data_IF_974559695191
#
_entry.id   IF_974559695191
#
_cell.length_a   1.000
_cell.length_b   1.000
_cell.length_c   1.000
_cell.angle_alpha   90.00
_cell.angle_beta   90.00
_cell.angle_gamma   90.00
#
_symmetry.space_group_name_H-M   'P 1'
#
loop_
_entity.id
_entity.type
_entity.pdbx_description
1 polymer ?
#
# COMPACT_ATOMS: atom_id res chain seq x y z
N UNK A 1 22.51 -1.13 18.99
CA UNK A 1 23.75 -0.47 20.31
C UNK A 1 24.77 -1.50 20.61
N UNK A 2 26.36 -0.94 20.68
CA UNK A 2 27.47 -1.93 21.03
C UNK A 2 26.99 -2.42 22.47
N UNK A 3 26.83 -1.57 23.16
CA UNK A 3 26.94 -1.93 25.10
C UNK A 3 25.66 -3.65 24.85
N UNK A 4 24.33 -3.60 23.76
CA UNK A 4 23.13 -4.53 23.88
C UNK A 4 23.84 -5.61 23.42
N UNK A 5 24.26 -5.57 22.38
CA UNK A 5 24.81 -6.32 21.75
C UNK A 5 26.00 -7.59 22.09
N UNK A 6 26.58 -7.01 22.95
CA UNK A 6 27.78 -7.57 24.17
C UNK A 6 27.13 -8.51 25.30
N UNK A 7 25.48 -8.35 25.54
CA UNK A 7 25.21 -8.64 26.55
C UNK A 7 24.77 -10.12 26.50
N UNK A 8 24.88 -11.15 27.58
CA UNK A 8 24.38 -12.51 27.24
C UNK A 8 22.91 -12.50 27.47
N UNK A 9 22.49 -13.54 26.45
CA UNK A 9 20.99 -13.84 26.54
C UNK A 9 20.22 -13.87 27.93
N UNK A 10 20.66 -14.48 28.69
CA UNK A 10 20.35 -14.36 29.85
C UNK A 10 20.04 -13.23 30.55
N UNK A 11 21.01 -12.06 30.40
CA UNK A 11 20.95 -10.73 30.95
C UNK A 11 19.75 -9.78 29.90
N UNK A 12 19.78 -9.92 28.87
CA UNK A 12 18.72 -9.13 27.81
C UNK A 12 17.31 -9.84 28.25
N UNK A 13 17.52 -11.27 28.80
CA UNK A 13 16.09 -11.62 29.15
C UNK A 13 15.53 -10.68 30.44
N UNK A 14 16.32 -10.68 31.29
CA UNK A 14 16.49 -9.75 32.62
C UNK A 14 16.05 -8.78 32.22
N UNK A 15 17.04 -8.07 31.74
CA UNK A 15 16.41 -6.60 31.46
C UNK A 15 15.20 -6.15 30.58
N UNK A 16 14.59 -7.53 29.70
CA UNK A 16 13.47 -7.10 28.90
C UNK A 16 12.10 -7.24 29.79
N UNK A 17 12.49 -8.26 31.18
CA UNK A 17 11.19 -8.50 31.87
C UNK A 17 11.06 -7.28 32.91
N UNK A 18 12.31 -6.98 33.83
CA UNK A 18 12.40 -5.44 34.49
C UNK A 18 11.75 -3.85 33.36
N UNK A 19 12.21 -4.12 32.39
CA UNK A 19 11.26 -3.18 31.60
C UNK A 19 9.94 -3.33 31.29
N UNK A 20 9.46 -4.65 31.50
CA UNK A 20 7.79 -4.66 31.21
C UNK A 20 7.43 -4.78 32.34
N UNK A 21 8.05 -4.83 33.59
CA UNK A 21 6.97 -5.04 35.12
C UNK A 21 7.28 -3.41 35.96
N UNK A 22 8.31 -2.84 35.13
CA UNK A 22 8.85 -1.20 36.37
C UNK A 22 8.27 0.10 35.16
N UNK A 23 8.00 0.80 35.87
CA UNK A 23 7.98 2.23 35.16
C UNK A 23 9.17 2.51 34.50
N UNK A 24 9.38 3.45 33.11
CA UNK A 24 10.42 3.90 32.90
C UNK A 24 11.28 4.60 34.10
N UNK A 25 10.76 5.46 35.18
CA UNK A 25 11.65 5.81 36.00
C UNK A 25 12.17 4.64 36.51
N UNK A 26 11.55 3.98 37.53
CA UNK A 26 11.70 2.33 38.14
C UNK A 26 12.97 1.76 37.43
N UNK A 27 12.48 1.80 36.01
CA UNK A 27 13.52 0.87 35.24
C UNK A 27 15.40 1.42 35.46
N UNK A 28 15.07 3.10 35.33
CA UNK A 28 15.99 3.86 35.01
C UNK A 28 17.18 3.85 36.30
N UNK A 29 15.95 3.90 37.38
CA UNK A 29 16.87 3.57 39.05
C UNK A 29 17.66 2.43 38.91
N UNK A 30 16.84 1.53 38.56
CA UNK A 30 16.92 -0.29 38.29
C UNK A 30 18.65 -0.13 38.13
N UNK A 31 18.29 0.12 36.91
CA UNK A 31 18.83 -0.32 35.40
C UNK A 31 21.13 0.87 35.84
N UNK A 32 20.53 1.39 36.41
CA UNK A 32 21.61 2.89 37.02
C UNK A 32 22.37 2.09 38.50
N UNK A 33 21.63 1.35 39.26
CA UNK A 33 22.19 1.05 40.56
C UNK A 33 22.55 -0.30 40.67
N UNK A 34 22.36 -1.35 39.35
CA UNK A 34 23.03 -2.51 39.58
C UNK A 34 24.16 -2.65 39.19
N UNK A 35 24.86 -3.49 40.12
CA UNK A 35 26.31 -3.88 40.05
C UNK A 35 26.34 -4.08 38.88
N UNK A 36 26.25 -4.83 38.24
CA UNK A 36 26.49 -5.64 36.93
C UNK A 36 27.01 -4.85 35.95
N UNK A 37 26.32 -3.41 36.27
CA UNK A 37 26.10 -2.51 34.45
C UNK A 37 26.17 -1.11 35.27
N UNK A 38 26.42 -0.94 36.79
CA UNK A 38 26.60 0.07 37.15
C UNK A 38 28.09 1.48 36.47
N UNK A 39 28.93 0.84 36.13
CA UNK A 39 30.07 1.39 35.34
C UNK A 39 29.84 1.15 33.64
N UNK A 40 28.80 0.51 33.34
CA UNK A 40 28.75 0.79 31.50
C UNK A 40 27.74 1.02 31.26
N UNK A 41 27.02 1.86 31.88
CA UNK A 41 25.71 2.63 31.19
C UNK A 41 25.79 3.83 31.58
N UNK A 42 25.42 4.94 30.69
CA UNK A 42 25.52 6.14 31.72
C UNK A 42 24.16 6.76 31.29
N UNK A 43 23.42 7.72 32.18
CA UNK A 43 21.96 8.23 31.61
C UNK A 43 21.72 8.77 30.13
N UNK A 44 22.38 8.80 29.42
CA UNK A 44 22.47 8.90 28.73
C UNK A 44 22.37 7.45 27.71
N UNK A 45 22.53 6.58 27.74
CA UNK A 45 22.63 5.19 27.21
C UNK A 45 20.95 4.60 27.86
N UNK A 46 20.71 5.16 28.43
CA UNK A 46 19.30 4.95 28.90
C UNK A 46 18.20 5.11 28.29
N UNK A 47 17.80 5.98 27.42
CA UNK A 47 16.62 6.32 26.39
C UNK A 47 16.81 5.35 25.39
N UNK A 48 18.64 4.94 24.97
CA UNK A 48 18.47 4.30 23.67
C UNK A 48 18.08 3.06 23.64
N UNK A 49 18.38 2.51 25.30
CA UNK A 49 18.26 1.53 25.61
C UNK A 49 16.94 1.18 25.67
N UNK A 50 15.98 1.84 26.26
CA UNK A 50 14.57 2.07 26.10
C UNK A 50 13.90 1.65 25.07
N UNK A 51 14.10 2.67 24.18
CA UNK A 51 14.04 3.14 23.12
C UNK A 51 13.97 1.75 21.94
N UNK A 52 15.43 0.78 21.72
CA UNK A 52 16.00 -0.68 21.50
C UNK A 52 14.51 -1.27 22.11
N UNK A 53 14.39 -1.72 23.66
CA UNK A 53 13.68 -2.43 23.96
C UNK A 53 12.11 -2.57 23.41
N UNK A 54 11.63 -0.81 23.33
CA UNK A 54 10.37 -0.90 23.15
C UNK A 54 10.14 -1.10 21.16
N UNK A 55 11.06 -1.05 20.22
CA UNK A 55 11.09 -1.10 19.17
C UNK A 55 11.03 -2.73 19.01
N UNK A 56 11.57 -3.65 19.90
CA UNK A 56 11.77 -5.58 20.18
C UNK A 56 10.87 -5.34 20.16
N UNK A 57 10.13 -5.25 21.53
CA UNK A 57 8.81 -5.26 21.85
C UNK A 57 7.50 -5.24 21.42
N UNK A 58 8.03 -3.99 20.25
CA UNK A 58 6.54 -3.77 19.51
C UNK A 58 6.58 -4.96 18.22
N UNK A 59 8.34 -4.67 17.99
CA UNK A 59 8.46 -6.07 17.08
C UNK A 59 7.96 -7.38 17.19
N UNK A 60 8.13 -7.69 18.56
CA UNK A 60 7.55 -9.13 19.36
C UNK A 60 6.21 -9.28 19.57
N UNK A 61 5.63 -8.09 19.34
CA UNK A 61 4.06 -8.22 19.68
C UNK A 61 3.49 -8.59 18.46
N UNK A 62 4.30 -7.75 17.35
CA UNK A 62 3.35 -8.20 15.94
C UNK A 62 3.66 -9.41 15.94
N UNK A 63 4.53 -10.24 16.14
CA UNK A 63 5.47 -11.53 16.08
C UNK A 63 4.54 -12.69 16.85
N UNK A 64 4.17 -12.27 17.97
CA UNK A 64 3.37 -12.98 19.40
C UNK A 64 1.74 -13.00 18.81
N UNK A 65 1.10 -11.49 18.92
CA UNK A 65 -0.18 -11.34 18.09
C UNK A 65 -0.39 -12.61 16.51
N UNK A 66 0.30 -12.72 15.90
CA UNK A 66 0.72 -13.63 14.41
C UNK A 66 0.34 -14.96 15.17
N UNK A 67 -0.35 -15.64 16.39
CA UNK A 67 -0.44 -16.89 16.25
C UNK A 67 -2.12 -17.30 16.06
N UNK A 68 -2.57 -16.08 15.37
CA UNK A 68 -3.87 -16.33 14.65
C UNK A 68 -3.63 -15.01 13.11
N UNK A 69 -2.56 -15.72 12.30
CA UNK A 69 -2.72 -14.83 10.94
C UNK A 69 -4.50 -14.75 10.92
N UNK A 70 -4.57 -13.71 10.93
CA UNK A 70 -6.04 -13.05 10.19
C UNK A 70 -6.00 -12.69 8.97
N UNK A 71 -6.12 -14.18 8.32
CA UNK A 71 -5.86 -14.09 7.07
C UNK A 71 -6.89 -12.83 6.30
N UNK A 72 -6.32 -11.94 5.63
CA UNK A 72 -6.52 -10.51 4.88
C UNK A 72 -7.65 -11.49 4.18
N UNK A 73 -8.65 -11.58 4.56
CA UNK A 73 -9.97 -12.20 3.25
C UNK A 73 -10.61 -11.15 3.51
N UNK A 74 -11.19 -10.40 1.46
CA UNK A 74 -12.20 -9.97 1.54
C UNK A 74 -13.11 -10.56 0.81
N UNK A 75 -14.15 -9.94 0.33
CA UNK A 75 -14.68 -10.60 -0.93
C UNK A 75 -14.83 -9.72 -2.38
N UNK A 76 -14.95 -10.12 -3.18
CA UNK A 76 -15.02 -9.20 -4.23
C UNK A 76 -16.39 -9.71 -5.36
N UNK A 77 -16.89 -8.91 -5.97
CA UNK A 77 -18.11 -9.08 -5.96
C UNK A 77 -17.86 -8.57 -7.86
N UNK A 78 -18.56 -9.45 -8.47
CA UNK A 78 -18.39 -9.32 -10.16
C UNK A 78 -19.30 -9.74 -10.45
N UNK A 79 -19.98 -8.82 -11.77
CA UNK A 79 -21.71 -9.28 -11.64
C UNK A 79 -22.85 -10.33 -11.13
N UNK A 80 -22.35 -10.17 -9.94
CA UNK A 80 -23.30 -10.77 -8.96
C UNK A 80 -22.49 -12.18 -8.78
N UNK A 81 -21.54 -12.62 -8.94
CA UNK A 81 -20.27 -13.76 -9.04
C UNK A 81 -19.75 -13.15 -7.57
N UNK A 82 -19.81 -13.87 -6.25
CA UNK A 82 -19.10 -13.03 -5.29
C UNK A 82 -17.66 -14.36 -4.66
N UNK A 83 -16.74 -13.62 -5.06
CA UNK A 83 -15.65 -14.42 -4.61
C UNK A 83 -14.63 -14.07 -3.22
N UNK A 84 -14.37 -15.13 -2.56
CA UNK A 84 -13.03 -14.96 -1.57
C UNK A 84 -12.04 -14.27 -1.69
N UNK A 85 -11.28 -13.67 -1.92
CA UNK A 85 -10.23 -13.24 -2.21
C UNK A 85 -8.90 -13.49 -0.87
N UNK A 86 -7.85 -13.68 -0.62
CA UNK A 86 -6.98 -13.61 0.63
C UNK A 86 -5.71 -12.78 -0.08
N UNK A 87 -5.07 -11.75 0.42
CA UNK A 87 -4.36 -10.73 0.31
C UNK A 87 -3.30 -11.19 1.67
N UNK A 88 -1.88 -10.51 0.80
CA UNK A 88 -0.86 -10.71 1.76
C UNK A 88 -0.18 -9.62 2.63
N UNK A 89 -0.69 -8.21 2.12
CA UNK A 89 -0.78 -6.77 3.05
C UNK A 89 -1.61 -6.34 2.68
N UNK A 90 -2.41 -5.55 3.50
CA UNK A 90 -3.34 -4.43 3.83
C UNK A 90 -3.06 -3.28 2.80
N UNK A 91 -3.05 -3.50 1.38
CA UNK A 91 -2.64 -2.33 0.14
C UNK A 91 -3.64 -2.34 -0.59
N UNK A 92 -4.18 -0.71 -0.92
CA UNK A 92 -4.42 -1.04 -2.82
C UNK A 92 -4.18 -1.51 -3.90
N UNK A 93 -3.18 -1.71 -3.97
CA UNK A 93 -2.51 -2.50 -4.70
C UNK A 93 -2.62 -4.25 -4.71
N UNK A 94 -2.68 -4.60 -3.51
CA UNK A 94 -2.82 -5.97 -3.38
C UNK A 94 -4.32 -6.25 -3.77
N UNK A 95 -5.08 -5.73 -2.95
CA UNK A 95 -6.57 -6.07 -3.22
C UNK A 95 -6.83 -5.50 -5.53
N UNK A 96 -5.89 -4.73 -5.92
CA UNK A 96 -6.34 -4.58 -7.26
C UNK A 96 -5.95 -5.64 -8.00
N UNK A 97 -4.26 -6.55 -7.84
CA UNK A 97 -4.04 -7.77 -8.22
C UNK A 97 -4.83 -8.67 -7.75
N UNK A 98 -5.09 -8.88 -6.72
CA UNK A 98 -6.18 -10.15 -6.27
C UNK A 98 -7.56 -10.44 -7.20
N UNK A 99 -8.32 -9.13 -7.07
CA UNK A 99 -9.35 -8.78 -7.90
C UNK A 99 -9.48 -9.17 -9.28
N UNK A 100 -7.93 -8.94 -9.98
CA UNK A 100 -8.15 -9.13 -11.20
C UNK A 100 -8.17 -10.84 -11.02
N UNK A 101 -7.74 -11.63 -10.32
CA UNK A 101 -7.28 -13.11 -10.51
C UNK A 101 -9.11 -13.55 -10.66
N UNK A 102 -10.29 -12.70 -9.83
CA UNK A 102 -12.02 -12.72 -10.04
C UNK A 102 -12.39 -12.90 -11.27
N UNK A 103 -11.80 -12.37 -12.47
CA UNK A 103 -12.34 -12.14 -13.68
C UNK A 103 -12.14 -13.54 -14.79
N UNK A 104 -13.19 -13.74 -15.08
CA UNK A 104 -13.64 -14.44 -15.62
C UNK A 104 -13.47 -14.06 -17.39
N UNK A 105 -13.19 -14.94 -18.76
CA UNK A 105 -12.82 -14.52 -19.98
C UNK A 105 -14.17 -13.76 -20.72
N UNK A 106 -15.36 -13.68 -20.40
CA UNK A 106 -16.30 -13.12 -20.47
C UNK A 106 -16.07 -11.69 -20.01
N UNK A 107 -15.41 -11.39 -18.56
CA UNK A 107 -15.20 -9.69 -17.92
C UNK A 107 -14.23 -9.10 -19.00
N UNK A 108 -12.98 -10.10 -19.35
CA UNK A 108 -12.10 -9.55 -20.04
C UNK A 108 -12.46 -8.81 -21.78
N UNK A 109 -13.59 -10.29 -22.20
CA UNK A 109 -14.12 -9.66 -23.47
C UNK A 109 -15.12 -8.21 -23.12
N UNK A 110 -15.30 -8.45 -22.28
CA UNK A 110 -16.28 -7.11 -22.41
C UNK A 110 -15.70 -5.99 -22.12
N UNK A 111 -14.26 -5.62 -20.79
CA UNK A 111 -13.45 -4.58 -21.20
C UNK A 111 -12.83 -4.50 -23.08
N UNK A 112 -12.63 -5.08 -23.73
CA UNK A 112 -12.30 -5.22 -24.95
C UNK A 112 -13.52 -4.33 -25.53
N UNK A 113 -14.25 -5.22 -25.65
CA UNK A 113 -15.07 -4.77 -26.95
C UNK A 113 -16.41 -3.34 -26.11
N UNK A 114 -16.37 -3.22 -24.95
CA UNK A 114 -16.85 -1.81 -24.74
C UNK A 114 -16.17 -0.58 -23.79
N UNK A 115 -14.73 -1.05 -24.33
CA UNK A 115 -14.04 -0.45 -24.25
C UNK A 115 -14.11 0.63 -22.44
N UNK A 116 -14.34 0.01 -21.74
CA UNK A 116 -14.52 -0.17 -19.75
C UNK A 116 -12.93 -0.36 -19.24
N UNK A 117 -12.60 0.10 -18.13
CA UNK A 117 -11.66 0.15 -17.40
C UNK A 117 -12.18 -0.59 -15.98
N UNK A 118 -11.58 -1.40 -15.24
CA UNK A 118 -12.00 -1.83 -14.43
C UNK A 118 -11.66 -0.87 -13.02
N UNK A 119 -12.89 -0.73 -12.12
CA UNK A 119 -12.76 0.40 -11.16
C UNK A 119 -12.91 -0.57 -9.54
N UNK A 120 -12.72 -0.21 -8.55
CA UNK A 120 -13.36 -0.87 -7.31
C UNK A 120 -14.09 0.35 -6.63
N UNK A 121 -15.40 -0.44 -5.92
CA UNK A 121 -15.71 0.08 -5.19
C UNK A 121 -16.05 -0.30 -3.98
N UNK A 122 -16.42 0.27 -2.97
CA UNK A 122 -17.24 -0.22 -1.66
C UNK A 122 -18.78 -0.61 -2.05
N UNK A 123 -19.40 -1.48 -0.71
CA UNK A 123 -20.96 -1.77 -0.86
C UNK A 123 -21.86 -0.32 -0.87
N UNK A 124 -20.87 0.92 -0.45
CA UNK A 124 -21.94 1.89 -1.11
C UNK A 124 -20.97 2.64 -2.43
N UNK A 125 -20.63 2.01 -3.53
CA UNK A 125 -20.56 2.62 -4.67
C UNK A 125 -19.37 3.85 -4.38
N UNK A 126 -18.92 4.07 -3.37
CA UNK A 126 -17.59 5.15 -3.22
C UNK A 126 -16.46 4.32 -3.99
N UNK A 127 -15.96 5.12 -4.82
CA UNK A 127 -14.88 4.37 -5.67
C UNK A 127 -13.27 4.32 -4.41
N UNK A 128 -12.89 3.16 -4.09
CA UNK A 128 -11.42 3.18 -3.06
C UNK A 128 -10.38 3.14 -4.44
N UNK A 129 -9.64 4.45 -4.10
CA UNK A 129 -8.77 5.04 -4.61
C UNK A 129 -7.27 4.85 -4.17
N UNK A 130 -7.49 4.06 -2.71
CA UNK A 130 -5.99 4.73 -1.52
C UNK A 130 -6.00 3.65 -0.66
N UNK A 131 -5.12 2.95 -0.29
CA UNK A 131 -5.01 2.51 1.38
C UNK A 131 -5.95 3.10 2.29
N UNK A 132 -5.94 4.48 2.31
CA UNK A 132 -6.89 4.81 3.48
C UNK A 132 -7.99 4.34 3.19
N UNK A 133 -8.64 4.73 2.19
CA UNK A 133 -10.30 4.12 1.74
C UNK A 133 -10.47 2.40 2.09
N UNK A 134 -9.35 1.54 1.83
CA UNK A 134 -8.94 -0.10 2.11
C UNK A 134 -9.03 0.26 3.54
N UNK A 135 -8.23 0.19 4.20
CA UNK A 135 -7.78 0.22 5.44
C UNK A 135 -9.67 0.71 6.21
N UNK A 136 -10.12 1.75 6.14
CA UNK A 136 -11.48 2.31 6.46
C UNK A 136 -12.60 1.21 6.06
N UNK A 137 -12.54 0.37 5.15
CA UNK A 137 -13.25 -0.58 4.59
C UNK A 137 -12.93 -1.55 5.88
N UNK A 138 -11.83 -2.30 5.89
CA UNK A 138 -11.59 -3.74 6.39
C UNK A 138 -11.75 -3.16 7.61
N UNK A 139 -11.56 -1.98 8.70
CA UNK A 139 -12.70 -1.82 10.01
C UNK A 139 -13.88 -2.34 9.88
N UNK A 140 -14.36 -2.98 9.33
CA UNK A 140 -16.07 -3.35 9.45
C UNK A 140 -16.16 -4.81 8.96
N UNK A 141 -16.84 -5.49 10.04
CA UNK A 141 -16.92 -6.83 9.59
C UNK A 141 -16.76 -7.73 8.53
N UNK A 142 -15.97 -8.06 7.87
CA UNK A 142 -16.21 -8.93 6.33
C UNK A 142 -15.77 -7.58 5.02
N UNK A 143 -14.93 -7.44 5.16
CA UNK A 143 -14.54 -6.27 3.45
C UNK A 143 -15.00 -6.82 2.45
N UNK A 144 -15.85 -6.33 1.62
CA UNK A 144 -16.45 -6.59 0.24
C UNK A 144 -16.31 -5.27 -0.47
N UNK A 145 -15.74 -5.85 -1.73
CA UNK A 145 -15.45 -4.90 -2.63
C UNK A 145 -16.47 -5.11 -4.11
N UNK A 146 -16.86 -4.01 -4.64
CA UNK A 146 -17.75 -4.67 -6.02
C UNK A 146 -16.27 -3.98 -6.75
N UNK A 147 -16.66 -4.58 -8.26
CA UNK A 147 -15.83 -4.34 -9.72
C UNK A 147 -17.05 -3.74 -10.40
N UNK A 148 -17.03 -2.30 -10.65
CA UNK A 148 -17.49 -1.71 -11.61
C UNK A 148 -16.65 -1.30 -12.70
N UNK A 149 -17.62 -1.77 -14.13
CA UNK A 149 -16.93 -1.44 -15.41
C UNK A 149 -17.06 0.22 -15.48
N UNK A 150 -16.04 1.15 -15.58
CA UNK A 150 -16.48 2.59 -15.93
C UNK A 150 -15.53 2.49 -17.46
N UNK A 151 -16.53 3.16 -18.84
CA UNK A 151 -16.16 3.83 -19.63
C UNK A 151 -14.77 4.70 -19.67
N UNK A 152 -13.79 3.78 -20.17
CA UNK A 152 -12.56 4.59 -20.54
C UNK A 152 -12.78 5.48 -21.63
N UNK A 153 -12.94 7.05 -21.11
CA UNK A 153 -12.80 7.56 -21.57
C UNK A 153 -11.58 8.02 -22.48
N UNK A 154 -11.79 7.81 -23.46
CA UNK A 154 -10.12 8.55 -24.09
C UNK A 154 -10.11 9.89 -23.62
N UNK A 155 -8.85 10.06 -23.08
CA UNK A 155 -7.78 11.66 -23.02
C UNK A 155 -8.42 11.98 -24.82
N UNK A 156 -9.12 13.11 -25.34
CA UNK A 156 -8.70 13.20 -26.28
C UNK A 156 -7.99 13.84 -26.94
N UNK A 157 -7.36 12.66 -27.45
CA UNK A 157 -6.06 12.63 -28.27
C UNK A 157 -6.70 13.06 -29.51
N UNK A 158 -6.87 14.39 -30.01
CA UNK A 158 -7.64 14.73 -31.18
C UNK A 158 -7.78 13.70 -32.55
N UNK A 159 -9.31 13.65 -32.77
CA UNK A 159 -9.35 12.87 -33.91
C UNK A 159 -7.84 12.60 -34.71
N UNK A 160 -7.05 11.66 -34.82
CA UNK A 160 -6.38 11.05 -35.58
C UNK A 160 -6.78 11.26 -37.50
N UNK A 161 -6.58 12.30 -38.31
CA UNK A 161 -7.19 12.14 -39.85
C UNK A 161 -5.88 11.36 -40.10
N UNK A 162 -6.81 10.18 -41.09
CA UNK A 162 -5.31 9.40 -41.85
C UNK A 162 -5.34 10.42 -42.97
N UNK A 163 -4.38 11.07 -43.49
CA UNK A 163 -3.91 11.88 -44.70
C UNK A 163 -3.38 10.42 -45.18
N UNK A 164 -4.02 10.05 -46.83
CA UNK A 164 -3.37 9.17 -47.49
C UNK A 164 -2.29 9.33 -48.11
N UNK A 165 -1.89 10.80 -48.50
CA UNK A 165 -1.63 11.16 -49.66
C UNK A 165 -0.08 11.73 -48.87
N UNK A 166 1.06 10.80 -48.97
CA UNK A 166 2.03 11.66 -48.40
C UNK A 166 2.84 13.13 -49.24
N UNK A 167 2.37 13.13 -50.28
CA UNK A 167 2.83 14.69 -51.33
C UNK A 167 2.04 15.49 -50.58
N UNK A 168 0.81 15.33 -50.09
CA UNK A 168 -0.20 16.44 -49.17
C UNK A 168 1.01 16.65 -47.51
N UNK A 169 1.31 15.80 -46.92
CA UNK A 169 2.13 15.78 -45.89
C UNK A 169 3.52 16.33 -46.13
N UNK A 170 4.19 16.09 -47.16
CA UNK A 170 5.47 17.13 -47.79
C UNK A 170 4.93 18.29 -47.88
N UNK A 171 3.86 18.57 -48.65
CA UNK A 171 4.01 20.24 -49.00
C UNK A 171 2.97 21.16 -47.47
N UNK A 172 2.97 20.35 -47.21
CA UNK A 172 2.17 21.39 -45.61
C UNK A 172 3.36 21.23 -45.05
N UNK A 173 4.43 20.36 -44.95
CA UNK A 173 5.99 20.28 -44.20
C UNK A 173 6.58 21.72 -44.91
N UNK A 174 7.08 21.44 -46.05
CA UNK A 174 8.02 22.54 -47.16
C UNK A 174 6.44 23.65 -47.19
N UNK A 175 5.44 24.36 -46.73
CA UNK A 175 5.15 25.38 -47.06
C UNK A 175 5.62 25.99 -45.67
N UNK A 176 6.13 25.88 -44.33
CA UNK A 176 6.53 26.16 -43.10
C UNK A 176 7.72 26.79 -43.63
N UNK A 177 7.80 28.42 -43.97
CA UNK A 177 8.61 29.18 -43.09
C UNK A 177 8.28 29.64 -41.77
N UNK A 178 8.87 29.58 -40.58
CA UNK A 178 8.59 29.27 -39.07
C UNK A 178 7.77 30.51 -38.38
N UNK A 179 7.28 31.51 -39.52
CA UNK A 179 6.74 32.54 -38.32
C UNK A 179 5.40 33.49 -38.39
N UNK A 180 4.36 32.85 -38.65
CA UNK A 180 2.99 33.08 -38.29
C UNK A 180 2.04 31.84 -37.78
N UNK A 181 1.29 32.45 -37.17
CA UNK A 181 -0.04 31.91 -36.30
C UNK A 181 -0.49 31.00 -37.84
N UNK A 182 -1.17 29.98 -36.73
CA UNK A 182 -2.36 28.58 -37.93
C UNK A 182 -3.76 29.36 -38.57
N UNK A 183 -3.39 29.73 -39.30
CA UNK A 183 -5.27 29.56 -39.81
C UNK A 183 -5.99 28.28 -40.04
N UNK A 184 -6.95 28.05 -39.26
CA UNK A 184 -8.04 26.68 -39.36
C UNK A 184 -7.98 26.56 -40.87
N UNK A 185 -7.83 25.07 -41.22
CA UNK A 185 -8.35 25.10 -42.71
C UNK A 185 -9.93 25.05 -42.45
N UNK A 186 -10.49 25.39 -44.06
CA UNK A 186 -12.21 25.16 -43.71
C UNK A 186 -12.52 23.61 -43.87
N UNK A 187 -13.74 22.83 -43.37
CA UNK A 187 -13.72 21.58 -43.09
C UNK A 187 -14.33 21.25 -44.29
#
# INVERSE_FOLDING_TARGET
MKWWNERKQSDKTEIIEKCKTLSNEQFKLWLLNERKWKNDITEDDIDSILFSIDVYLNLTTINEDNKEEKELTAYVIVDKRKTLIKMKELTFEELFRQSHSCLERKDIQKMRNEHVKLDLTNMKDNIIESDRDLKREFKKNRPSFKIIWTPFQPIMIGKTKTIKNALVVMIAISEYNDNKEWPNLPN
#
